data_IF_732107832026
#
_entry.id   IF_732107832026
#
_cell.length_a   1.000
_cell.length_b   1.000
_cell.length_c   1.000
_cell.angle_alpha   90.00
_cell.angle_beta   90.00
_cell.angle_gamma   90.00
#
_symmetry.space_group_name_H-M   'P 1'
#
loop_
_entity.id
_entity.type
_entity.pdbx_description
1 polymer ?
#
# COMPACT_ATOMS: atom_id res chain seq x y z
N UNK A 1 -8.09 -4.31 16.16
CA UNK A 1 -6.85 -5.30 15.62
C UNK A 1 -7.88 -6.36 15.15
N UNK A 2 -8.25 -6.85 16.32
CA UNK A 2 -8.93 -8.36 16.40
C UNK A 2 -9.69 -8.69 15.50
N UNK A 3 -10.82 -7.51 15.26
CA UNK A 3 -11.95 -7.86 13.92
C UNK A 3 -11.05 -7.67 12.95
N UNK A 4 -10.46 -6.41 12.55
CA UNK A 4 -10.11 -6.57 10.92
C UNK A 4 -9.29 -7.92 11.11
N UNK A 5 -8.58 -8.58 11.38
CA UNK A 5 -7.94 -9.93 11.11
C UNK A 5 -9.10 -11.47 11.46
N UNK A 6 -10.01 -11.16 12.43
CA UNK A 6 -11.31 -12.04 11.84
C UNK A 6 -12.02 -11.89 10.93
N UNK A 7 -12.06 -10.68 10.34
CA UNK A 7 -12.77 -10.72 8.53
C UNK A 7 -12.11 -10.98 7.58
N UNK A 8 -10.37 -10.77 7.55
CA UNK A 8 -9.60 -10.94 6.92
C UNK A 8 -9.45 -12.26 6.82
N UNK A 9 -9.45 -13.26 8.15
CA UNK A 9 -9.41 -14.60 8.30
C UNK A 9 -10.42 -15.63 7.11
N UNK A 10 -11.68 -14.92 7.82
CA UNK A 10 -12.78 -15.53 7.06
C UNK A 10 -12.91 -15.55 5.54
N UNK A 11 -12.31 -14.24 5.01
CA UNK A 11 -11.94 -13.72 3.84
C UNK A 11 -10.76 -14.84 3.47
N UNK A 12 -9.89 -15.13 4.01
CA UNK A 12 -8.97 -15.97 3.48
C UNK A 12 -9.76 -17.73 3.55
N UNK A 13 -10.53 -18.02 4.56
CA UNK A 13 -11.42 -19.34 4.20
C UNK A 13 -11.97 -19.37 3.31
N UNK A 14 -12.62 -18.26 3.13
CA UNK A 14 -13.73 -18.81 1.84
C UNK A 14 -12.62 -18.66 0.18
N UNK A 15 -11.67 -17.77 0.34
CA UNK A 15 -11.00 -17.88 -0.64
C UNK A 15 -10.29 -18.82 -0.95
N UNK A 16 -9.74 -20.29 0.13
CA UNK A 16 -9.62 -21.51 -0.37
C UNK A 16 -10.10 -22.25 -1.08
N UNK A 17 -11.64 -21.85 -1.08
CA UNK A 17 -12.84 -22.57 -1.59
C UNK A 17 -12.84 -22.52 -3.04
N UNK A 18 -12.30 -21.70 -3.32
CA UNK A 18 -12.17 -22.06 -5.13
C UNK A 18 -10.51 -21.82 -5.45
N UNK A 19 -10.66 -22.64 -6.46
CA UNK A 19 -9.71 -22.81 -7.32
C UNK A 19 -8.75 -21.78 -7.39
N UNK A 20 -7.08 -22.14 -7.43
CA UNK A 20 -6.25 -20.83 -7.52
C UNK A 20 -5.01 -21.34 -8.67
N UNK A 21 -4.32 -20.61 -9.08
CA UNK A 21 -3.34 -20.96 -9.85
C UNK A 21 -2.05 -20.94 -8.49
N UNK A 22 -1.47 -21.87 -9.76
CA UNK A 22 -0.33 -22.34 -9.04
C UNK A 22 1.08 -21.47 -8.17
N UNK A 23 1.42 -21.86 -7.27
CA UNK A 23 2.12 -20.48 -7.07
C UNK A 23 3.22 -20.29 -7.46
N UNK A 24 3.77 -18.90 -7.90
CA UNK A 24 5.20 -19.05 -8.91
C UNK A 24 6.13 -19.38 -7.83
N UNK A 25 6.23 -18.77 -6.99
CA UNK A 25 7.42 -19.02 -6.11
C UNK A 25 7.81 -20.71 -5.78
N UNK A 26 9.24 -20.70 -6.66
CA UNK A 26 9.76 -22.48 -7.10
C UNK A 26 11.17 -22.88 -5.74
N UNK A 27 11.49 -21.81 -5.04
CA UNK A 27 12.27 -21.60 -5.18
C UNK A 27 12.57 -20.52 -3.02
N UNK A 28 13.01 -20.58 -2.36
CA UNK A 28 12.85 -19.99 -1.05
C UNK A 28 14.06 -19.88 -0.45
N UNK A 29 14.20 -19.09 0.51
CA UNK A 29 15.80 -18.84 1.69
C UNK A 29 15.26 -19.29 2.65
N UNK A 30 15.80 -20.29 3.17
CA UNK A 30 16.03 -20.82 4.57
C UNK A 30 16.43 -19.64 5.40
N UNK A 31 15.45 -18.75 5.78
CA UNK A 31 16.12 -17.29 6.72
C UNK A 31 16.57 -18.00 8.15
N UNK A 32 16.24 -18.81 8.79
CA UNK A 32 17.27 -19.35 9.70
C UNK A 32 18.49 -19.21 9.38
N UNK A 33 19.06 -19.67 8.68
CA UNK A 33 20.74 -20.03 7.95
C UNK A 33 21.18 -18.25 7.47
N UNK A 34 20.15 -17.56 7.40
CA UNK A 34 20.70 -15.94 6.76
C UNK A 34 20.80 -14.83 7.78
N UNK A 35 21.80 -14.27 8.02
CA UNK A 35 22.07 -13.48 9.07
C UNK A 35 21.49 -12.05 8.72
N UNK A 36 20.83 -11.62 9.48
CA UNK A 36 20.34 -10.27 10.39
C UNK A 36 20.62 -9.43 8.83
N UNK A 37 21.68 -9.13 8.94
CA UNK A 37 22.31 -7.82 7.61
C UNK A 37 22.11 -8.17 6.33
N UNK A 38 22.36 -9.70 6.08
CA UNK A 38 22.06 -9.93 4.78
C UNK A 38 20.50 -9.88 4.19
N UNK A 39 19.52 -10.25 5.30
CA UNK A 39 17.92 -9.84 5.26
C UNK A 39 17.79 -8.51 5.36
N UNK A 40 18.07 -7.72 6.19
CA UNK A 40 18.53 -6.03 5.64
C UNK A 40 18.51 -5.66 4.53
N UNK A 41 19.70 -6.28 3.73
CA UNK A 41 20.13 -5.59 2.78
C UNK A 41 19.10 -6.01 1.84
N UNK A 42 18.37 -7.66 1.43
CA UNK A 42 17.76 -7.95 0.69
C UNK A 42 16.29 -7.21 0.92
N UNK A 43 15.85 -7.06 2.07
CA UNK A 43 14.34 -6.25 2.11
C UNK A 43 14.57 -4.93 1.76
N UNK A 44 15.86 -4.40 1.98
CA UNK A 44 15.66 -2.96 1.53
C UNK A 44 16.27 -3.16 0.13
N UNK A 45 16.77 -3.81 -1.02
CA UNK A 45 16.83 -4.33 -2.35
C UNK A 45 15.53 -4.59 -3.31
N UNK A 46 14.31 -4.32 -2.31
CA UNK A 46 13.13 -4.64 -3.03
C UNK A 46 11.79 -4.27 -2.58
N UNK A 47 12.04 -2.48 -2.50
CA UNK A 47 10.96 -2.34 -2.29
C UNK A 47 9.67 -2.10 -2.77
N UNK A 48 10.02 -2.25 -4.09
CA UNK A 48 8.39 -1.95 -5.32
C UNK A 48 8.69 -3.88 -5.81
N UNK A 49 9.28 -4.45 -5.46
CA UNK A 49 9.09 -5.96 -5.87
C UNK A 49 9.44 -6.92 -5.10
N UNK A 50 9.17 -8.15 -5.64
CA UNK A 50 9.03 -9.40 -4.71
C UNK A 50 10.38 -10.10 -4.99
N UNK A 51 11.56 -10.58 -4.28
CA UNK A 51 12.72 -10.69 -4.26
C UNK A 51 12.65 -12.28 -5.31
N UNK A 52 13.10 -12.51 -6.18
CA UNK A 52 12.80 -13.99 -6.99
C UNK A 52 14.53 -14.69 -6.31
N UNK A 53 14.33 -15.91 -5.44
CA UNK A 53 15.67 -16.65 -5.02
C UNK A 53 16.29 -17.03 -5.77
N UNK A 54 15.88 -17.33 -7.29
CA UNK A 54 16.83 -17.74 -8.31
C UNK A 54 17.28 -16.91 -9.10
N UNK A 55 16.74 -15.64 -8.86
CA UNK A 55 17.56 -14.56 -9.59
C UNK A 55 18.64 -13.98 -8.76
N UNK A 56 18.54 -14.46 -7.47
CA UNK A 56 19.90 -13.49 -6.93
C UNK A 56 20.70 -14.10 -6.48
N UNK A 57 21.00 -15.55 -6.15
CA UNK A 57 21.78 -16.44 -6.17
C UNK A 57 22.51 -16.76 -7.83
N UNK A 58 22.03 -16.60 -8.71
CA UNK A 58 22.38 -16.27 -10.02
C UNK A 58 23.25 -15.66 -10.14
N UNK A 59 24.77 -15.99 -11.35
CA UNK A 59 25.51 -14.86 -11.51
C UNK A 59 25.02 -13.49 -12.16
N UNK A 60 25.89 -12.91 -11.73
CA UNK A 60 25.63 -11.15 -12.34
C UNK A 60 25.94 -11.22 -14.07
N UNK A 61 26.28 -12.18 -14.49
CA UNK A 61 27.23 -12.31 -15.61
C UNK A 61 26.10 -12.74 -16.65
N UNK A 62 25.30 -13.96 -16.84
CA UNK A 62 23.80 -14.20 -17.20
C UNK A 62 22.73 -13.73 -17.45
N UNK A 63 22.57 -13.12 -16.13
CA UNK A 63 21.65 -11.95 -16.21
C UNK A 63 21.72 -11.23 -16.93
N UNK A 64 22.63 -10.18 -16.80
CA UNK A 64 22.84 -8.82 -17.50
C UNK A 64 22.80 -9.39 -18.96
N UNK A 65 22.71 -10.44 -19.89
CA UNK A 65 23.22 -10.86 -21.28
C UNK A 65 22.05 -11.24 -21.49
N UNK A 66 21.29 -11.46 -20.32
CA UNK A 66 19.40 -11.52 -21.48
C UNK A 66 18.59 -10.68 -20.71
N UNK A 67 18.85 -9.78 -20.00
CA UNK A 67 17.66 -8.68 -19.61
C UNK A 67 18.22 -7.34 -19.97
N UNK A 68 19.74 -7.15 -20.44
CA UNK A 68 20.12 -5.77 -20.50
C UNK A 68 20.22 -5.05 -19.16
N UNK A 69 19.78 -4.94 -18.31
CA UNK A 69 19.48 -4.14 -17.23
C UNK A 69 20.16 -4.96 -16.56
N UNK A 70 21.29 -4.38 -15.31
CA UNK A 70 21.39 -4.97 -14.23
C UNK A 70 20.44 -4.50 -12.83
N UNK A 71 19.09 -5.28 -12.94
CA UNK A 71 18.65 -4.95 -11.57
C UNK A 71 19.22 -5.03 -10.68
N UNK A 72 19.08 -4.81 -9.38
CA UNK A 72 19.91 -4.47 -8.04
C UNK A 72 20.61 -5.31 -7.32
N UNK A 73 20.71 -6.15 -7.69
CA UNK A 73 21.86 -7.34 -7.20
C UNK A 73 22.98 -7.27 -7.14
N UNK A 74 23.70 -6.57 -7.96
CA UNK A 74 24.94 -5.74 -7.41
C UNK A 74 25.39 -5.33 -6.03
N UNK A 75 24.62 -4.77 -5.57
CA UNK A 75 24.52 -4.38 -3.87
C UNK A 75 25.28 -5.50 -3.06
N UNK A 76 25.12 -6.50 -3.18
CA UNK A 76 25.28 -8.15 -2.32
C UNK A 76 26.70 -8.21 -2.31
N UNK A 77 27.18 -8.07 -1.27
CA UNK A 77 28.93 -8.58 -1.25
C UNK A 77 28.91 -9.90 -1.26
N UNK A 78 30.08 -10.89 -1.95
CA UNK A 78 29.96 -12.48 -2.40
C UNK A 78 30.22 -12.92 -1.07
N UNK A 79 29.95 -12.66 0.47
CA UNK A 79 29.96 -13.19 1.10
C UNK A 79 28.51 -13.31 1.65
N UNK A 80 27.33 -12.21 1.28
CA UNK A 80 26.07 -12.35 1.46
C UNK A 80 26.23 -13.52 0.19
N UNK A 81 26.25 -13.77 -1.18
CA UNK A 81 25.60 -14.23 -2.23
C UNK A 81 26.21 -15.99 -1.51
N UNK A 82 27.02 -15.95 -0.91
CA UNK A 82 27.53 -17.18 -0.26
C UNK A 82 26.42 -17.89 1.30
N UNK A 83 26.16 -17.14 1.47
CA UNK A 83 25.02 -17.22 2.57
C UNK A 83 23.52 -17.59 1.82
N UNK A 84 23.25 -16.69 1.03
CA UNK A 84 22.24 -17.20 0.65
C UNK A 84 21.91 -18.16 -0.94
N UNK A 85 23.35 -18.54 -1.68
CA UNK A 85 23.23 -20.17 -2.44
C UNK A 85 22.71 -21.42 -0.63
N UNK A 86 23.57 -20.99 -0.08
CA UNK A 86 23.85 -21.89 0.67
C UNK A 86 22.50 -22.32 1.38
N UNK A 87 21.46 -20.93 1.80
CA UNK A 87 20.34 -21.41 2.44
C UNK A 87 19.43 -21.26 1.20
N UNK A 88 19.46 -21.43 -0.05
CA UNK A 88 18.65 -21.78 -0.84
C UNK A 88 17.69 -23.17 -1.24
N UNK A 89 16.52 -22.69 -0.78
CA UNK A 89 15.62 -24.50 -0.72
C UNK A 89 14.43 -24.32 -1.85
N UNK A 90 14.88 -25.31 -2.90
CA UNK A 90 14.04 -25.96 -3.54
C UNK A 90 12.43 -25.91 -2.86
N UNK A 91 11.53 -25.29 -3.77
CA UNK A 91 9.99 -25.93 -3.87
C UNK A 91 9.65 -26.69 -5.00
N UNK A 92 8.70 -27.57 -4.48
CA UNK A 92 8.06 -28.18 -5.63
C UNK A 92 6.40 -28.71 -5.79
N UNK A 93 6.13 -27.83 -6.55
CA UNK A 93 4.67 -27.73 -6.27
C UNK A 93 3.60 -29.05 -7.10
N UNK A 94 2.93 -29.72 -7.03
CA UNK A 94 2.49 -30.68 -7.78
C UNK A 94 1.76 -30.15 -8.33
N UNK A 95 1.57 -30.40 -9.91
CA UNK A 95 0.61 -29.96 -11.11
C UNK A 95 -0.79 -30.14 -11.04
N UNK A 96 -1.19 -30.85 -10.33
CA UNK A 96 -2.87 -31.60 -10.28
C UNK A 96 -3.24 -31.62 -9.34
N UNK A 97 -2.47 -31.20 -7.70
CA UNK A 97 -3.39 -31.49 -6.45
C UNK A 97 -3.71 -30.12 -6.21
N UNK A 98 -4.69 -29.66 -5.99
CA UNK A 98 -5.30 -28.28 -5.23
C UNK A 98 -5.55 -28.42 -4.13
N UNK A 99 -4.48 -28.80 -2.81
CA UNK A 99 -4.70 -28.80 -1.52
C UNK A 99 -4.61 -27.20 -1.38
N UNK A 100 -5.33 -27.20 0.39
CA UNK A 100 -4.89 -25.72 0.61
C UNK A 100 -4.17 -25.40 1.06
N UNK A 101 -2.49 -26.17 0.75
CA UNK A 101 -1.44 -25.48 1.07
C UNK A 101 -1.10 -24.74 -0.13
N UNK A 102 -0.96 -25.24 -1.38
CA UNK A 102 -0.76 -24.62 -2.64
C UNK A 102 -1.78 -22.95 -2.69
N UNK A 103 -2.83 -23.47 -2.71
CA UNK A 103 -3.68 -22.62 -2.58
C UNK A 103 -3.39 -21.13 -1.58
N UNK A 104 -2.91 -21.41 -0.32
CA UNK A 104 -2.38 -20.46 0.53
C UNK A 104 -1.01 -19.70 0.28
N UNK A 105 -0.54 -20.23 -0.56
CA UNK A 105 0.64 -19.88 -0.71
C UNK A 105 0.51 -19.09 -1.98
N UNK A 106 -0.23 -19.36 -3.05
CA UNK A 106 -0.88 -18.88 -4.24
C UNK A 106 -1.80 -17.45 -3.83
N UNK A 107 -2.59 -17.45 -2.62
CA UNK A 107 -3.40 -16.12 -2.22
C UNK A 107 -2.25 -15.13 -1.84
N UNK A 108 -1.26 -15.91 -0.68
CA UNK A 108 -0.42 -15.19 -0.08
C UNK A 108 0.34 -14.15 -1.27
N UNK A 109 0.70 -14.60 -2.25
CA UNK A 109 1.74 -14.13 -3.42
C UNK A 109 0.69 -13.29 -4.02
N UNK A 110 -0.98 -13.46 -4.35
CA UNK A 110 -1.36 -12.14 -5.02
C UNK A 110 -1.98 -11.47 -4.05
N UNK A 111 -1.98 -11.63 -2.41
CA UNK A 111 -2.13 -10.32 -1.69
C UNK A 111 -0.78 -9.74 -1.73
N UNK A 112 0.07 -9.94 -1.72
CA UNK A 112 1.26 -9.70 -1.84
C UNK A 112 1.71 -8.48 -2.87
N UNK A 113 1.23 -9.22 -4.33
CA UNK A 113 1.51 -8.04 -5.36
C UNK A 113 0.36 -7.40 -5.08
N UNK A 114 -0.90 -6.96 -4.65
CA UNK A 114 -1.71 -6.09 -4.46
C UNK A 114 -1.03 -5.25 -3.47
N UNK A 115 -0.12 -5.47 -2.41
CA UNK A 115 0.57 -4.63 -1.30
C UNK A 115 1.50 -3.92 -2.09
N UNK A 116 1.93 -4.22 -2.94
CA UNK A 116 3.22 -3.76 -4.01
C UNK A 116 2.73 -3.00 -5.03
N UNK A 117 1.57 -3.30 -5.64
CA UNK A 117 0.93 -2.07 -6.52
C UNK A 117 0.28 -0.83 -6.14
N UNK A 118 -0.25 -1.16 -4.32
CA UNK A 118 -0.80 0.18 -4.23
C UNK A 118 0.24 1.12 -4.04
N UNK A 119 -0.33 2.30 -4.63
CA UNK A 119 0.17 3.31 -3.95
C UNK A 119 0.88 4.15 -3.05
N UNK A 120 0.51 3.86 -1.89
CA UNK A 120 0.64 3.93 -0.51
C UNK A 120 2.18 2.93 -0.18
N UNK A 121 2.02 2.02 -0.63
CA UNK A 121 3.44 1.15 -0.41
C UNK A 121 4.22 1.78 -0.63
N UNK A 122 4.94 2.77 -1.70
CA UNK A 122 5.67 3.35 -2.29
C UNK A 122 6.28 4.91 -1.51
N UNK A 123 4.99 4.85 -0.87
CA UNK A 123 5.24 6.79 0.05
C UNK A 123 6.06 6.62 0.74
N UNK A 124 6.70 7.47 1.53
CA UNK A 124 8.34 7.97 2.40
C UNK A 124 7.63 7.48 3.77
N UNK A 125 6.39 7.43 3.80
CA UNK A 125 5.65 7.60 5.48
C UNK A 125 5.91 5.94 6.08
N UNK A 126 5.99 5.56 4.96
CA UNK A 126 5.93 3.40 5.07
C UNK A 126 7.10 3.21 5.36
N UNK A 127 8.16 4.00 4.70
CA UNK A 127 9.31 3.44 4.45
C UNK A 127 10.15 2.42 5.98
N UNK A 128 9.20 2.68 6.77
CA UNK A 128 10.00 1.90 8.18
C UNK A 128 9.03 0.44 8.33
N UNK A 129 7.41 0.83 7.74
CA UNK A 129 6.44 -0.43 7.93
C UNK A 129 7.30 -1.03 6.45
N UNK A 130 7.58 -0.86 4.99
CA UNK A 130 8.41 -1.67 4.03
C UNK A 130 9.35 -2.12 5.03
N UNK A 131 10.70 -1.75 5.66
CA UNK A 131 11.77 -2.44 6.49
C UNK A 131 11.20 -3.30 7.79
N UNK A 132 10.43 -3.28 8.02
CA UNK A 132 9.53 -4.01 9.35
C UNK A 132 8.96 -5.51 8.87
N UNK A 133 8.24 -5.16 7.78
CA UNK A 133 7.08 -5.86 7.00
C UNK A 133 8.22 -7.03 6.15
N UNK A 134 8.94 -6.77 5.64
CA UNK A 134 10.26 -7.54 4.64
C UNK A 134 9.37 -8.41 3.60
N UNK A 135 8.42 -7.56 3.16
CA UNK A 135 6.85 -8.68 2.25
C UNK A 135 7.95 -10.08 1.74
N UNK A 136 8.96 -9.47 0.92
CA UNK A 136 9.66 -10.90 0.43
C UNK A 136 10.22 -12.08 1.44
N UNK A 137 10.76 -11.86 2.49
CA UNK A 137 10.93 -12.64 3.58
C UNK A 137 9.48 -13.29 4.46
N UNK A 138 8.42 -12.49 4.18
CA UNK A 138 7.20 -13.24 4.86
C UNK A 138 6.89 -13.94 3.04
N UNK A 139 6.82 -13.93 2.27
CA UNK A 139 6.07 -14.59 1.18
C UNK A 139 7.23 -15.90 1.03
N UNK A 140 8.38 -15.44 1.47
CA UNK A 140 8.94 -17.18 1.34
C UNK A 140 8.99 -17.87 2.40
N UNK A 141 8.53 -17.47 3.77
CA UNK A 141 8.57 -17.93 5.04
C UNK A 141 6.76 -18.40 4.68
N UNK A 142 5.69 -17.95 4.31
CA UNK A 142 4.90 -18.72 4.00
C UNK A 142 4.68 -19.68 3.00
N UNK A 143 5.29 -19.27 1.52
CA UNK A 143 5.79 -20.66 0.89
C UNK A 143 6.53 -22.04 1.25
N UNK A 144 7.36 -21.86 2.66
CA UNK A 144 8.11 -22.61 2.64
C UNK A 144 7.34 -23.34 3.72
N UNK A 145 6.41 -22.83 4.72
CA UNK A 145 5.86 -23.52 5.87
C UNK A 145 4.27 -24.24 4.90
N UNK A 146 3.85 -23.59 3.80
CA UNK A 146 3.18 -24.13 3.24
C UNK A 146 3.60 -25.63 2.23
N UNK A 147 4.53 -25.49 1.64
CA UNK A 147 5.51 -26.55 1.30
C UNK A 147 5.63 -27.52 2.33
N UNK A 148 6.22 -27.31 3.26
CA UNK A 148 6.20 -28.08 4.65
C UNK A 148 5.26 -28.85 5.02
N UNK A 149 4.02 -28.43 5.05
CA UNK A 149 2.71 -28.62 5.63
C UNK A 149 2.38 -29.51 4.02
N UNK A 150 2.37 -29.46 3.44
CA UNK A 150 2.26 -30.47 1.96
C UNK A 150 3.18 -31.61 2.40
N UNK A 151 4.25 -31.09 2.25
CA UNK A 151 4.94 -32.81 2.31
C UNK A 151 4.70 -33.60 3.79
N UNK A 152 4.28 -32.99 4.75
CA UNK A 152 3.69 -33.87 5.79
C UNK A 152 2.59 -34.32 5.61
N UNK A 153 1.97 -33.62 4.66
CA UNK A 153 0.51 -34.51 4.70
C UNK A 153 0.00 -35.44 3.32
N UNK A 154 1.30 -35.11 2.48
CA UNK A 154 1.37 -36.22 1.18
C UNK A 154 2.15 -37.35 1.66
N UNK A 155 3.05 -37.33 2.99
CA UNK A 155 3.60 -38.29 4.05
C UNK A 155 2.83 -38.77 5.06
N UNK A 156 1.40 -38.49 5.33
CA UNK A 156 0.28 -39.13 5.96
C UNK A 156 -0.02 -40.35 5.61
N UNK A 157 -0.21 -41.34 6.44
CA UNK A 157 -0.25 -42.62 5.31
C UNK A 157 -1.72 -42.61 5.93
N UNK A 158 -2.56 -43.99 5.96
CA UNK A 158 -3.79 -44.18 6.84
C UNK A 158 -4.07 -44.49 8.29
N UNK A 159 -4.91 -44.04 9.15
CA UNK A 159 -5.12 -44.57 10.22
C UNK A 159 -4.58 -45.95 10.41
N UNK A 160 -3.73 -46.23 11.43
CA UNK A 160 -3.63 -47.90 12.10
C UNK A 160 -5.29 -48.79 12.19
N UNK A 161 -5.12 -49.39 11.93
CA UNK A 161 -6.36 -50.30 12.05
C UNK A 161 -6.13 -50.92 13.52
N UNK A 162 -6.86 -50.65 14.59
CA UNK A 162 -7.13 -51.33 16.13
C UNK A 162 -7.02 -52.94 15.88
N UNK A 163 -6.30 -53.68 16.49
CA UNK A 163 -6.00 -54.95 16.80
C UNK A 163 -6.11 -55.33 18.25
N UNK A 164 -6.00 -53.92 19.22
CA UNK A 164 -6.00 -54.38 20.12
C UNK A 164 -4.22 -54.30 20.89
N UNK A 165 -3.25 -54.02 20.20
CA UNK A 165 -2.19 -54.17 20.32
C UNK A 165 -1.19 -52.73 21.03
N UNK A 166 -0.55 -52.82 21.99
CA UNK A 166 0.11 -52.12 22.11
C UNK A 166 1.12 -50.88 21.15
N UNK A 167 1.37 -51.56 20.11
CA UNK A 167 2.17 -51.47 19.15
C UNK A 167 1.67 -50.54 18.31
N UNK A 168 0.25 -50.65 17.81
CA UNK A 168 -0.71 -49.92 17.39
C UNK A 168 -1.43 -49.30 17.49
N UNK A 169 -1.27 -49.16 19.10
CA UNK A 169 -2.39 -47.80 20.63
C UNK A 169 -1.05 -47.48 19.89
N UNK A 170 -0.05 -46.70 20.11
CA UNK A 170 1.36 -46.17 20.03
C UNK A 170 1.05 -45.59 18.35
N UNK A 171 1.01 -46.45 17.20
CA UNK A 171 0.74 -45.60 16.00
C UNK A 171 0.18 -44.92 16.18
N UNK A 172 -1.12 -45.12 16.62
CA UNK A 172 -2.35 -44.31 15.88
C UNK A 172 -2.23 -43.50 17.27
N UNK A 173 -1.78 -43.28 18.26
CA UNK A 173 -1.10 -41.86 18.91
C UNK A 173 -0.24 -40.98 18.23
N UNK A 174 0.95 -41.44 17.44
CA UNK A 174 1.41 -40.93 16.54
C UNK A 174 0.97 -40.26 15.24
N UNK A 175 -0.01 -40.77 14.84
CA UNK A 175 -1.16 -40.21 13.47
C UNK A 175 -1.86 -39.53 14.15
N UNK A 176 -2.50 -39.45 15.12
CA UNK A 176 -3.59 -38.58 15.88
C UNK A 176 -2.39 -36.96 16.07
N UNK A 177 -1.29 -37.51 16.76
CA UNK A 177 -0.39 -35.86 16.96
C UNK A 177 -0.21 -35.59 15.88
N UNK A 178 0.47 -36.43 14.60
CA UNK A 178 1.03 -35.64 13.46
C UNK A 178 -0.42 -34.70 13.02
N UNK A 179 -1.48 -35.32 13.10
CA UNK A 179 -2.63 -35.30 12.17
C UNK A 179 -3.41 -33.30 13.01
N UNK A 180 -2.89 -33.44 13.95
CA UNK A 180 -3.07 -32.56 14.75
C UNK A 180 -2.26 -31.06 14.17
N UNK A 181 -1.03 -31.61 14.21
CA UNK A 181 0.35 -30.53 14.61
C UNK A 181 0.00 -29.94 12.82
N UNK A 182 -0.15 -30.80 11.67
CA UNK A 182 -0.71 -30.64 10.54
C UNK A 182 -2.25 -29.05 10.67
N UNK A 183 -3.15 -29.93 11.18
CA UNK A 183 -3.69 -28.45 11.71
C UNK A 183 -3.46 -27.79 11.90
N UNK A 184 -2.61 -27.51 13.58
CA UNK A 184 -2.61 -26.30 13.68
C UNK A 184 -1.70 -25.28 12.67
N UNK A 185 -0.75 -26.01 12.14
CA UNK A 185 0.21 -25.62 11.25
C UNK A 185 -0.92 -24.65 9.78
N UNK A 186 -1.59 -25.20 10.06
CA UNK A 186 -2.76 -24.82 8.74
C UNK A 186 -3.34 -23.51 9.09
N UNK A 187 -3.79 -23.90 10.55
CA UNK A 187 -4.31 -22.22 10.92
C UNK A 187 -3.68 -21.44 11.56
N UNK A 188 -2.58 -21.48 11.99
CA UNK A 188 -1.32 -20.73 11.57
C UNK A 188 -0.81 -20.18 10.48
N UNK A 189 -0.66 -20.95 9.14
CA UNK A 189 -0.51 -20.42 7.93
C UNK A 189 -2.12 -19.48 7.58
N UNK A 190 -2.90 -19.71 7.80
CA UNK A 190 -4.43 -19.14 7.16
C UNK A 190 -3.82 -17.87 8.78
N UNK A 191 -3.95 -18.20 9.11
CA UNK A 191 -3.70 -16.39 10.97
C UNK A 191 -2.71 -15.39 9.97
N UNK A 192 -1.20 -16.38 9.44
CA UNK A 192 -0.32 -15.18 8.63
C UNK A 192 -1.00 -14.61 7.25
N UNK A 193 -1.56 -15.13 6.52
CA UNK A 193 -1.94 -15.02 5.47
C UNK A 193 -3.12 -14.08 5.20
N UNK A 194 -4.05 -13.92 6.48
CA UNK A 194 -5.12 -12.79 6.85
C UNK A 194 -4.59 -11.43 7.48
N UNK A 195 -3.20 -12.06 8.18
CA UNK A 195 -2.24 -10.30 9.03
C UNK A 195 -2.29 -10.10 7.85
N UNK A 196 -1.52 -10.83 6.60
CA UNK A 196 -1.14 -9.70 5.16
C UNK A 196 -2.02 -9.10 4.69
N UNK A 197 -3.35 -9.51 4.54
CA UNK A 197 -4.82 -9.15 3.74
C UNK A 197 -5.12 -7.63 4.58
N UNK A 198 -5.40 -8.42 6.30
CA UNK A 198 -5.49 -6.92 7.16
C UNK A 198 -4.76 -5.91 7.03
N UNK A 199 -3.63 -5.94 6.53
CA UNK A 199 -2.35 -4.90 6.21
C UNK A 199 -2.83 -4.68 4.80
N UNK A 200 -3.16 -5.37 4.08
CA UNK A 200 -3.64 -5.09 2.69
C UNK A 200 -4.60 -3.87 2.49
N UNK A 201 -5.56 -4.16 3.33
CA UNK A 201 -6.85 -3.34 3.60
C UNK A 201 -6.71 -2.16 4.22
N UNK A 202 -5.60 -2.26 5.00
CA UNK A 202 -5.49 -0.46 5.88
C UNK A 202 -5.10 -0.22 4.95
N UNK A 203 -4.34 -0.03 3.64
CA UNK A 203 -3.61 0.58 3.07
C UNK A 203 -4.33 1.70 2.10
N UNK A 204 -5.68 1.37 1.70
CA UNK A 204 -6.34 2.30 1.36
C UNK A 204 -7.22 3.30 2.04
N UNK A 205 -7.90 3.31 3.22
CA UNK A 205 -8.08 4.37 4.59
C UNK A 205 -6.67 5.05 4.79
N UNK A 206 -5.27 4.38 4.93
CA UNK A 206 -4.01 5.44 5.00
C UNK A 206 -3.88 6.41 3.64
N UNK A 207 -4.39 5.80 2.66
CA UNK A 207 -4.02 6.61 1.33
C UNK A 207 -5.07 7.89 1.36
N UNK A 208 -6.51 8.08 1.74
CA UNK A 208 -7.69 8.81 1.79
C UNK A 208 -6.95 9.70 3.04
N UNK A 209 -6.50 9.31 4.14
CA UNK A 209 -6.00 10.06 4.99
C UNK A 209 -5.06 10.93 4.77
N UNK A 210 -4.08 10.53 3.65
CA UNK A 210 -2.68 11.24 2.98
C UNK A 210 -3.14 12.10 2.18
N UNK A 211 -4.50 11.62 1.18
CA UNK A 211 -4.55 12.51 0.37
C UNK A 211 -5.34 13.76 0.56
N UNK A 212 -5.95 13.71 2.18
CA UNK A 212 -7.35 14.96 2.75
C UNK A 212 -6.21 15.62 2.90
N UNK A 213 -5.24 15.44 4.01
CA UNK A 213 -4.12 16.29 4.49
C UNK A 213 -3.19 17.13 3.43
N UNK A 214 -3.23 16.27 1.92
CA UNK A 214 -2.86 17.28 1.13
C UNK A 214 -3.40 18.10 0.82
N UNK A 215 -5.01 17.93 0.70
CA UNK A 215 -6.00 18.99 0.44
C UNK A 215 -5.91 19.84 1.61
N UNK A 216 -5.87 19.86 2.94
CA UNK A 216 -5.76 20.04 3.93
C UNK A 216 -4.50 21.52 4.00
N UNK A 217 -4.18 20.57 3.94
CA UNK A 217 -2.51 21.78 3.91
C UNK A 217 -2.16 22.58 2.55
N UNK A 218 -3.00 22.32 1.37
CA UNK A 218 -3.09 23.23 0.05
C UNK A 218 -4.06 24.35 0.27
N UNK A 219 -5.09 23.86 0.77
CA UNK A 219 -6.19 25.06 1.40
C UNK A 219 -5.41 25.85 2.62
N UNK A 220 -4.72 25.31 3.36
CA UNK A 220 -4.13 26.11 4.39
C UNK A 220 -3.11 26.89 3.63
N UNK A 221 -2.54 26.56 2.86
CA UNK A 221 -1.45 27.46 2.06
C UNK A 221 -2.34 28.72 1.70
N UNK A 222 -3.28 28.06 0.31
CA UNK A 222 -3.85 29.42 -0.25
C UNK A 222 -4.99 30.11 0.38
N UNK A 223 -5.10 29.81 1.51
CA UNK A 223 -6.07 30.72 2.67
C UNK A 223 -5.55 32.55 2.53
N UNK A 224 -4.35 32.69 2.29
CA UNK A 224 -3.55 33.99 2.45
C UNK A 224 -3.78 34.56 0.96
N UNK A 225 -4.09 33.80 -0.19
CA UNK A 225 -4.30 34.43 -1.45
C UNK A 225 -6.25 34.81 -1.63
N UNK A 226 -6.88 33.87 -0.82
CA UNK A 226 -8.21 34.43 -0.47
C UNK A 226 -9.02 35.56 0.43
N UNK A 227 -7.81 35.70 1.69
CA UNK A 227 -8.12 36.46 2.58
C UNK A 227 -7.28 37.91 1.81
N UNK A 228 -6.30 37.99 0.93
CA UNK A 228 -6.06 39.25 0.07
C UNK A 228 -7.13 39.36 -1.00
N UNK A 229 -7.62 38.56 -1.82
CA UNK A 229 -8.39 38.96 -2.27
C UNK A 229 -10.07 39.27 -2.17
N UNK A 230 -10.81 38.90 -0.59
CA UNK A 230 -11.65 39.11 0.39
C UNK A 230 -11.19 40.91 0.25
N UNK A 231 -10.30 41.35 0.73
CA UNK A 231 -9.98 42.77 1.32
C UNK A 231 -9.74 43.43 -0.25
N UNK A 232 -9.20 43.64 -1.21
CA UNK A 232 -9.39 43.63 -2.43
C UNK A 232 -10.84 44.52 -2.78
N UNK A 233 -11.70 42.98 -2.52
CA UNK A 233 -13.06 43.62 -3.13
C UNK A 233 -13.16 44.39 -2.12
N UNK A 234 -13.09 44.40 -0.72
CA UNK A 234 -14.23 45.07 0.30
C UNK A 234 -13.30 46.71 -0.12
N UNK A 235 -12.12 46.95 -0.21
CA UNK A 235 -11.39 48.01 -0.76
C UNK A 235 -12.05 48.76 -2.14
N UNK A 236 -12.57 47.55 -3.12
CA UNK A 236 -12.92 48.11 -4.29
C UNK A 236 -14.58 48.59 -4.05
N UNK A 237 -15.57 48.20 -3.52
CA UNK A 237 -16.56 48.43 -2.80
C UNK A 237 -16.73 49.57 -2.51
N UNK A 238 -15.55 49.86 -1.58
CA UNK A 238 -15.88 51.70 -0.86
C UNK A 238 -14.88 52.89 -1.54
N UNK A 239 -13.84 52.02 -2.69
CA UNK A 239 -14.05 53.00 -3.79
C UNK A 239 -14.84 53.48 -4.68
N UNK A 240 -15.61 52.27 -5.21
CA UNK A 240 -17.03 52.64 -5.64
C UNK A 240 -18.04 53.39 -5.28
N UNK A 241 -18.34 53.30 -3.68
CA UNK A 241 -18.78 53.97 -3.15
C UNK A 241 -18.77 55.39 -2.78
N UNK A 242 -17.32 55.68 -2.44
CA UNK A 242 -16.71 57.07 -2.64
C UNK A 242 -16.67 57.76 -3.99
N UNK A 243 -16.24 57.05 -5.28
CA UNK A 243 -16.94 57.46 -6.39
C UNK A 243 -18.07 58.04 -7.10
N UNK A 244 -19.01 56.82 -5.91
CA UNK A 244 -20.64 57.64 -6.23
C UNK A 244 -21.08 58.92 -5.62
N UNK A 245 -20.11 59.39 -4.85
CA UNK A 245 -20.48 60.09 -3.43
C UNK A 245 -20.04 61.31 -4.31
N UNK A 246 -18.96 61.76 -4.82
CA UNK A 246 -18.06 62.29 -5.68
C UNK A 246 -18.46 62.59 -6.72
N UNK A 247 -19.33 61.95 -7.59
CA UNK A 247 -19.73 62.20 -8.78
C UNK A 247 -21.51 62.79 -8.36
N UNK A 248 -22.20 62.76 -7.36
CA UNK A 248 -23.04 63.15 -6.71
C UNK A 248 -22.65 64.32 -6.85
N UNK A 249 -21.57 65.13 -5.85
CA UNK A 249 -20.95 66.32 -5.73
C UNK A 249 -20.95 67.20 -6.97
N UNK A 250 -20.48 66.75 -8.07
CA UNK A 250 -20.26 67.30 -9.24
C UNK A 250 -21.42 67.50 -10.04
N UNK A 251 -22.54 66.99 -10.00
CA UNK A 251 -24.05 67.12 -10.66
C UNK A 251 -24.39 68.13 -9.61
N UNK A 252 -23.95 68.12 -8.33
CA UNK A 252 -24.68 69.65 -7.34
C UNK A 252 -24.04 70.94 -7.82
N UNK A 253 -22.39 71.20 -7.99
CA UNK A 253 -22.08 71.93 -8.40
C UNK A 253 -22.05 72.36 -10.12
N UNK A 254 -22.47 71.82 -10.76
CA UNK A 254 -23.34 71.73 -12.18
C UNK A 254 -24.66 72.71 -11.96
N UNK A 255 -25.80 71.72 -10.94
CA UNK A 255 -26.62 72.34 -10.74
C UNK A 255 -26.79 74.27 -10.39
N UNK A 256 -25.62 74.18 -9.58
CA UNK A 256 -25.62 75.28 -9.04
C UNK A 256 -24.51 76.41 -9.63
N UNK A 257 -24.06 75.81 -10.47
CA UNK A 257 -23.39 76.65 -12.15
C UNK A 257 -24.39 77.12 -13.08
N UNK A 258 -25.26 76.50 -13.42
CA UNK A 258 -26.30 76.50 -14.29
C UNK A 258 -27.39 77.31 -13.66
N UNK A 259 -27.64 77.18 -12.25
CA UNK A 259 -28.42 77.94 -11.62
C UNK A 259 -28.04 80.10 -11.79
N UNK A 260 -26.58 79.90 -11.03
CA UNK A 260 -25.81 80.89 -11.93
C UNK A 260 -25.55 81.77 -13.22
N UNK A 261 -25.73 81.05 -14.15
CA UNK A 261 -25.72 81.34 -15.49
C UNK A 261 -27.24 81.70 -15.44
N UNK A 262 -28.36 81.09 -15.35
CA UNK A 262 -29.41 81.36 -15.44
C UNK A 262 -29.83 82.75 -14.74
N UNK A 263 -29.01 83.20 -13.34
CA UNK A 263 -29.65 84.13 -12.62
C UNK A 263 -28.69 85.23 -13.50
N UNK A 264 -27.63 85.28 -13.83
CA UNK A 264 -26.92 86.16 -14.67
C UNK A 264 -27.39 86.48 -16.29
N UNK A 265 -27.93 85.48 -16.95
CA UNK A 265 -28.84 85.80 -17.75
C UNK A 265 -30.33 86.52 -17.45
N UNK A 266 -31.31 86.27 -16.40
CA UNK A 266 -32.08 87.36 -16.05
C UNK A 266 -31.87 88.81 -15.67
N UNK A 267 -30.63 88.82 -15.56
CA UNK A 267 -29.93 90.16 -15.29
C UNK A 267 -29.73 91.26 -16.38
N UNK A 268 -29.35 90.13 -17.63
CA UNK A 268 -28.73 90.96 -19.39
C UNK A 268 -30.01 90.83 -19.69
N UNK A 269 -31.19 90.39 -19.58
CA UNK A 269 -32.28 90.14 -20.23
C UNK A 269 -32.73 91.67 -20.41
N UNK A 270 -34.04 92.01 -21.19
CA UNK A 270 -34.81 93.39 -21.47
C UNK A 270 -35.23 93.90 -20.58
N UNK A 271 -34.63 95.39 -20.25
CA UNK A 271 -35.12 96.71 -19.17
C UNK A 271 -36.48 96.56 -20.43
N UNK A 272 -37.53 96.43 -19.92
CA UNK A 272 -38.95 96.80 -20.29
C UNK A 272 -38.75 98.71 -19.86
N UNK A 273 -38.78 99.35 -20.54
CA UNK A 273 -39.16 100.62 -20.18
C UNK A 273 -40.80 100.42 -20.68
N UNK A 274 -41.02 100.69 -19.29
CA UNK A 274 -42.47 101.51 -19.65
C UNK A 274 -41.82 102.97 -18.52
#
# INVERSE_FOLDING_TARGET
MTEALSVARDWVVEALRFPWHAPHTTAVFDWTLVSESTQSVLAALSPNTIVEPNEVVAQPSWWRTITGTSTGCRQLTDDQRHELRAALAPLHWPLREEGPEIRLAAIAEDVAARIIAHPMWTHPMLDAHRSILGLTIELHTVAAAAHQLLTVRAAMTDIPTDDGSDVLARARAEWERRHVVAAQAESALIDRVAALRAYEDALTPVEASVRNLQVVTELAAGGGDVDRLYQQIVGAELSIEHTATLRGDIDDVRAGLDAQVAYLDSLIGPRHTT
#
